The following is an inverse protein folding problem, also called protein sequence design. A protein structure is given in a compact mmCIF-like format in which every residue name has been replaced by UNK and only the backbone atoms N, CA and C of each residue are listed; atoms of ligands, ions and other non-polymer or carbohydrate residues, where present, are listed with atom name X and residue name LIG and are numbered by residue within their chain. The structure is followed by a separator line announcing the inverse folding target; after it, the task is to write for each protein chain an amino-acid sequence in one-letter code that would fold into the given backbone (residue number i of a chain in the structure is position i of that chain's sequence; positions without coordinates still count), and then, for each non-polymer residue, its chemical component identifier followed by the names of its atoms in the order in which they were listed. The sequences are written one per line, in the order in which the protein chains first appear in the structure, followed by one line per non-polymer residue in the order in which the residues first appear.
data_IF_750551543261
#
_entry.id   IF_750551543261
#
_cell.length_a   1.000
_cell.length_b   1.000
_cell.length_c   1.000
_cell.angle_alpha   90.00
_cell.angle_beta   90.00
_cell.angle_gamma   90.00
#
_symmetry.space_group_name_H-M   'P 1'
#
loop_
_entity.id
_entity.type
_entity.pdbx_description
1 polymer ?
#
# COMPACT_ATOMS: atom_id res chain seq x y z
N UNK A 1 13.32 13.42 11.44
CA UNK A 1 12.37 13.56 10.00
C UNK A 1 14.15 11.99 9.67
N UNK A 2 13.38 11.26 8.75
CA UNK A 2 13.62 9.82 8.17
C UNK A 2 14.27 11.08 6.33
N UNK A 3 16.00 11.11 5.99
CA UNK A 3 16.35 11.93 5.28
C UNK A 3 16.61 10.64 3.95
N UNK A 4 15.15 10.72 3.55
CA UNK A 4 14.95 10.01 2.22
C UNK A 4 14.75 11.11 1.08
N UNK A 5 14.98 11.22 0.03
CA UNK A 5 14.96 11.23 -0.58
C UNK A 5 13.55 11.24 -1.82
N UNK A 6 12.92 12.68 -1.57
CA UNK A 6 11.30 12.50 -2.23
C UNK A 6 11.05 12.76 -3.57
N UNK A 7 11.94 12.67 -5.05
CA UNK A 7 11.83 12.02 -6.15
C UNK A 7 12.18 10.96 -5.85
N UNK A 8 13.29 10.05 -5.73
CA UNK A 8 13.13 8.81 -5.81
C UNK A 8 12.32 7.78 -4.72
N UNK A 9 11.40 8.18 -3.65
CA UNK A 9 10.41 7.44 -3.39
C UNK A 9 9.31 7.83 -4.00
N UNK A 10 8.92 9.41 -4.75
CA UNK A 10 7.68 9.36 -5.47
C UNK A 10 8.02 8.39 -6.71
N UNK A 11 9.08 8.65 -7.55
CA UNK A 11 9.01 7.58 -8.58
C UNK A 11 8.96 5.84 -8.47
N UNK A 12 9.45 5.62 -7.44
CA UNK A 12 9.30 4.31 -6.30
C UNK A 12 7.93 3.95 -6.47
N UNK A 13 7.36 4.96 -5.87
CA UNK A 13 5.52 4.58 -5.24
C UNK A 13 4.87 4.53 -6.45
N UNK A 14 5.21 5.81 -7.50
CA UNK A 14 4.34 5.43 -9.00
C UNK A 14 4.65 4.38 -9.87
N UNK A 15 5.66 3.59 -9.25
CA UNK A 15 6.24 2.86 -10.82
C UNK A 15 5.34 1.58 -9.66
N UNK A 16 5.62 1.40 -7.89
CA UNK A 16 5.01 0.43 -8.01
C UNK A 16 3.41 -0.42 -6.89
N UNK A 17 2.83 1.37 -7.31
CA UNK A 17 1.64 1.16 -6.87
C UNK A 17 0.96 1.62 -8.07
N UNK A 18 0.19 0.24 -8.60
CA UNK A 18 -0.64 0.08 -9.76
C UNK A 18 -1.76 -0.14 -9.80
N UNK A 19 -2.71 -0.19 -8.68
CA UNK A 19 -4.28 0.28 -8.79
C UNK A 19 -4.47 1.74 -9.07
N UNK A 20 -5.66 1.92 -9.49
CA UNK A 20 -6.11 3.14 -9.50
C UNK A 20 -7.11 3.41 -8.06
N UNK A 21 -7.27 4.66 -8.54
CA UNK A 21 -7.85 5.04 -7.47
C UNK A 21 -9.44 4.04 -6.85
N UNK A 22 -10.12 4.10 -8.01
CA UNK A 22 -11.57 3.14 -8.03
C UNK A 22 -11.58 2.01 -6.97
N UNK A 23 -10.18 1.27 -8.11
CA UNK A 23 -9.93 -0.04 -7.29
C UNK A 23 -9.38 -0.61 -6.26
N UNK A 24 -8.57 0.43 -5.43
CA UNK A 24 -8.31 0.32 -4.43
C UNK A 24 -9.64 0.68 -3.49
N UNK A 25 -10.49 2.08 -4.02
CA UNK A 25 -11.53 1.97 -3.05
C UNK A 25 -12.08 1.08 -2.83
N UNK A 26 -12.51 0.44 -3.95
CA UNK A 26 -13.59 -0.89 -3.75
C UNK A 26 -12.74 -2.39 -3.05
N UNK A 27 -11.58 -2.37 -3.38
CA UNK A 27 -11.32 -3.02 -2.05
C UNK A 27 -10.93 -2.84 -0.83
N UNK A 28 -10.62 -1.87 -0.52
CA UNK A 28 -11.00 -1.09 0.82
C UNK A 28 -12.07 -1.39 1.28
N UNK A 29 -13.91 -1.64 0.69
CA UNK A 29 -14.55 -1.89 1.05
C UNK A 29 -15.04 -3.39 1.72
N UNK A 30 -14.15 -4.54 1.12
CA UNK A 30 -14.35 -5.89 1.22
C UNK A 30 -13.88 -6.30 2.71
N UNK A 31 -14.56 -7.43 3.49
CA UNK A 31 -14.17 -8.00 4.43
C UNK A 31 -12.79 -8.72 4.41
N UNK A 32 -11.90 -9.27 3.54
CA UNK A 32 -10.58 -9.25 3.04
C UNK A 32 -10.22 -8.67 3.30
N UNK A 33 -10.09 -7.52 2.60
CA UNK A 33 -9.26 -6.16 3.17
C UNK A 33 -9.25 -5.39 4.66
N UNK A 34 -10.23 -5.81 5.42
CA UNK A 34 -10.13 -4.90 6.84
C UNK A 34 -9.31 -6.00 7.22
N UNK A 35 -9.92 -7.48 7.06
CA UNK A 35 -9.15 -8.75 8.10
C UNK A 35 -7.11 -8.84 7.92
N UNK A 36 -6.88 -8.27 6.48
CA UNK A 36 -5.70 -8.39 6.04
C UNK A 36 -4.42 -7.87 6.90
N UNK A 37 -3.57 -8.94 7.47
CA UNK A 37 -2.50 -7.83 8.17
C UNK A 37 -2.50 -8.18 9.60
N UNK A 38 -1.89 -7.35 10.34
CA UNK A 38 -1.59 -6.81 11.76
C UNK A 38 -2.69 -5.80 12.07
N UNK A 39 -3.39 -5.89 13.20
CA UNK A 39 -4.51 -5.68 13.48
C UNK A 39 -3.56 -4.77 14.84
N UNK A 40 -4.59 -3.68 14.87
CA UNK A 40 -3.87 -2.47 15.90
C UNK A 40 -5.03 -2.44 17.12
N UNK A 41 -5.10 -1.58 18.05
CA UNK A 41 -5.91 -1.80 19.29
C UNK A 41 -7.08 -0.98 18.87
N UNK A 42 -7.27 -0.56 17.92
CA UNK A 42 -8.52 0.06 17.19
C UNK A 42 -9.26 -0.92 16.68
N UNK A 43 -8.94 -2.03 16.57
CA UNK A 43 -9.67 -3.12 15.88
C UNK A 43 -9.32 -2.66 14.23
N UNK A 44 -8.39 -2.31 13.44
CA UNK A 44 -8.23 -1.96 12.15
C UNK A 44 -6.79 -2.59 11.71
N UNK A 45 -6.61 -3.10 10.39
CA UNK A 45 -5.48 -3.86 10.09
C UNK A 45 -4.40 -2.58 9.44
N UNK A 46 -3.35 -2.42 10.38
CA UNK A 46 -2.40 -1.41 9.68
C UNK A 46 -2.48 -1.49 8.00
N UNK A 47 -2.64 -2.64 7.31
CA UNK A 47 -2.40 -2.22 5.50
C UNK A 47 -3.61 -1.72 5.44
N UNK A 48 -4.98 -2.11 5.89
CA UNK A 48 -6.27 -1.31 5.61
C UNK A 48 -6.28 0.32 5.81
N UNK A 49 -5.56 0.59 6.82
CA UNK A 49 -5.29 2.18 7.48
C UNK A 49 -4.50 2.92 6.31
N UNK A 50 -3.42 1.65 5.81
CA UNK A 50 -2.59 2.91 5.08
C UNK A 50 -2.88 3.09 3.63
N UNK A 51 -3.97 1.73 3.14
CA UNK A 51 -4.90 1.90 1.86
C UNK A 51 -5.57 3.38 1.92
N UNK A 52 -6.43 3.79 3.21
CA UNK A 52 -6.75 5.19 2.85
C UNK A 52 -6.21 5.99 2.71
N UNK A 53 -4.85 6.09 3.45
CA UNK A 53 -3.99 7.56 3.42
C UNK A 53 -3.59 7.43 1.89
N UNK A 54 -3.27 6.17 1.38
CA UNK A 54 -2.61 5.78 -0.13
C UNK A 54 -3.47 6.80 -0.85
N UNK A 55 -5.04 6.56 -0.65
CA UNK A 55 -6.58 6.91 -1.09
C UNK A 55 -5.97 8.74 -1.14
N UNK A 56 -6.06 9.01 -0.63
CA UNK A 56 -6.27 10.56 0.30
C UNK A 56 -4.87 11.22 -0.49
N UNK A 57 -3.35 10.04 -0.81
CA UNK A 57 -2.62 11.38 -1.49
C UNK A 57 -2.99 10.90 -2.84
N UNK A 58 -3.28 10.15 -3.57
CA UNK A 58 -3.85 10.06 -4.94
C UNK A 58 -5.03 11.25 -5.39
N UNK A 59 -5.30 11.63 -4.30
CA UNK A 59 -6.48 12.72 -4.57
C UNK A 59 -5.09 14.54 -5.00
N UNK A 60 -4.38 13.87 -4.36
CA UNK A 60 -3.13 15.34 -4.43
C UNK A 60 -2.52 15.50 -5.39
N UNK A 61 -2.27 16.87 -5.94
CA UNK A 61 -1.14 16.73 -6.97
C UNK A 61 0.30 16.91 -5.87
N UNK A 62 0.80 16.70 -6.38
CA UNK A 62 2.74 16.46 -6.03
C UNK A 62 2.99 17.64 -5.13
N UNK A 63 3.00 18.61 -5.49
CA UNK A 63 3.06 20.08 -4.93
C UNK A 63 2.13 20.42 -3.61
N UNK A 64 1.15 19.39 -3.19
CA UNK A 64 0.29 19.84 -1.97
C UNK A 64 0.35 18.71 -1.03
N UNK A 65 1.52 17.79 -1.49
CA UNK A 65 1.88 16.86 -0.34
C UNK A 65 2.59 17.71 0.86
N UNK A 66 1.87 17.31 1.86
CA UNK A 66 2.67 17.33 2.94
C UNK A 66 3.54 16.80 3.49
N UNK A 67 4.34 17.01 5.07
CA UNK A 67 5.34 15.89 5.12
C UNK A 67 4.90 14.69 5.83
N UNK A 68 3.89 14.72 5.90
CA UNK A 68 3.08 13.31 6.47
C UNK A 68 2.81 12.31 5.45
N UNK A 69 2.34 13.28 4.60
CA UNK A 69 1.56 12.59 3.21
C UNK A 69 3.59 11.89 2.42
N UNK A 70 4.45 12.44 2.61
CA UNK A 70 5.33 12.07 2.44
C UNK A 70 6.27 11.06 3.25
N UNK A 71 6.30 11.20 4.15
CA UNK A 71 6.81 9.99 5.09
C UNK A 71 6.06 8.46 5.62
N UNK A 72 4.57 8.72 4.54
CA UNK A 72 3.24 7.31 4.31
C UNK A 72 3.70 7.25 2.66
N UNK A 73 4.39 7.93 2.30
CA UNK A 73 4.73 7.73 0.31
C UNK A 73 6.42 6.60 1.14
N UNK A 74 7.01 7.10 2.01
CA UNK A 74 8.55 6.42 2.20
C UNK A 74 8.11 5.51 2.64
N UNK A 75 6.78 5.37 3.39
CA UNK A 75 6.80 4.09 4.64
C UNK A 75 6.00 3.05 3.49
N UNK A 76 5.45 3.53 2.47
CA UNK A 76 4.68 2.63 1.21
C UNK A 76 5.91 1.89 0.47
N UNK A 77 6.76 2.83 0.21
CA UNK A 77 7.97 2.10 -0.90
C UNK A 77 8.94 1.35 0.04
N UNK A 78 9.35 1.28 1.26
CA UNK A 78 9.70 0.64 2.15
C UNK A 78 8.38 -1.15 2.70
N UNK A 79 7.76 -0.77 2.55
CA UNK A 79 6.62 -2.27 2.59
C UNK A 79 6.69 -2.72 1.31
N UNK A 80 6.81 -1.97 -0.26
CA UNK A 80 6.89 -2.93 -1.32
C UNK A 80 8.34 -3.67 -1.52
N UNK A 81 9.53 -2.80 -1.14
CA UNK A 81 10.29 -3.83 -0.76
C UNK A 81 10.68 -4.69 0.02
N UNK A 82 9.72 -4.63 1.09
CA UNK A 82 9.87 -5.94 1.59
C UNK A 82 9.49 -7.24 1.42
N UNK A 83 8.10 -6.82 0.78
CA UNK A 83 6.94 -7.28 0.33
C UNK A 83 7.05 -8.03 -0.88
N UNK A 84 7.64 -7.10 -2.37
CA UNK A 84 7.54 -7.74 -3.45
C UNK A 84 8.88 -8.49 -4.17
N UNK A 85 9.37 -9.16 -3.39
CA UNK A 85 10.41 -10.26 -2.93
C UNK A 85 9.49 -11.59 -3.94
N UNK A 86 10.08 -11.71 -5.11
CA UNK A 86 10.03 -13.21 -5.24
C UNK A 86 9.67 -14.62 -3.98
N UNK A 87 10.85 -14.17 -3.21
CA UNK A 87 10.28 -15.21 -1.94
C UNK A 87 9.24 -15.58 -1.06
N UNK A 88 8.70 -13.96 -0.70
CA UNK A 88 7.51 -13.52 -0.28
C UNK A 88 6.31 -14.24 -1.02
N UNK A 89 6.16 -14.56 -2.50
CA UNK A 89 5.33 -14.95 -2.87
C UNK A 89 4.80 -16.08 -2.64
N UNK A 90 3.50 -16.35 -2.41
CA UNK A 90 2.98 -17.69 -2.27
C UNK A 90 3.07 -18.90 -3.49
N UNK A 91 3.67 -20.30 -3.34
CA UNK A 91 3.71 -21.08 -4.14
C UNK A 91 2.85 -21.55 -5.00
N UNK A 92 1.51 -21.25 -4.30
CA UNK A 92 -0.09 -21.58 -4.75
C UNK A 92 -1.19 -21.15 -4.08
N UNK A 93 -2.18 -20.96 -4.48
CA UNK A 93 -3.32 -20.23 -4.44
C UNK A 93 -2.91 -18.83 -3.94
N UNK A 94 -2.32 -17.83 -4.70
CA UNK A 94 -2.28 -16.52 -4.89
C UNK A 94 -3.02 -15.57 -4.50
N UNK A 95 -3.91 -16.15 -5.31
CA UNK A 95 -5.15 -15.40 -5.50
C UNK A 95 -5.60 -14.93 -4.26
N UNK A 96 -6.11 -16.15 -3.16
CA UNK A 96 -6.67 -15.89 -1.51
C UNK A 96 -5.52 -15.90 -0.72
N UNK A 97 -4.34 -15.29 -0.86
CA UNK A 97 -3.46 -15.03 -0.08
C UNK A 97 -3.52 -14.13 0.49
N UNK A 98 -2.93 -14.16 1.96
CA UNK A 98 -2.93 -13.19 3.00
C UNK A 98 -1.64 -12.19 2.50
N UNK A 99 -0.84 -12.48 2.00
CA UNK A 99 0.43 -11.77 1.25
C UNK A 99 -0.60 -11.17 -0.17
N UNK A 100 -1.18 -11.43 -1.25
CA UNK A 100 -1.56 -10.39 -2.01
C UNK A 100 -2.51 -10.17 -1.38
N UNK A 101 -3.49 -10.62 -0.28
CA UNK A 101 -4.40 -9.32 0.23
C UNK A 101 -3.86 -8.39 0.92
N UNK A 102 -2.91 -8.22 1.87
CA UNK A 102 -1.95 -7.31 2.43
C UNK A 102 -1.53 -6.42 1.29
N UNK A 103 -0.74 -6.99 -0.08
CA UNK A 103 -0.28 -5.51 -1.25
C UNK A 103 -1.58 -4.75 -2.07
N UNK A 104 -2.66 -5.52 -2.00
CA UNK A 104 -3.62 -4.66 -2.24
C UNK A 104 -4.00 -4.00 -1.27
N UNK A 105 -4.23 -3.77 0.09
CA UNK A 105 -4.22 -2.84 0.73
C UNK A 105 -3.10 -1.86 0.65
N UNK A 106 -2.10 -1.84 0.25
CA UNK A 106 -1.39 -1.19 0.20
C UNK A 106 -1.28 -0.48 -1.20
N UNK A 107 -2.23 -0.91 -1.92
CA UNK A 107 -2.09 -0.12 -3.86
C UNK A 107 -1.57 -0.79 -4.48
N UNK A 108 -1.01 -2.03 -4.52
CA UNK A 108 -0.03 -3.13 -5.11
C UNK A 108 -0.96 -4.43 -5.69
N UNK A 109 -1.66 -4.45 -6.90
CA UNK A 109 -1.75 -5.68 -7.82
C UNK A 109 -0.91 -6.54 -8.16
N UNK A 110 -0.21 -7.62 -7.18
CA UNK A 110 0.27 -8.43 -7.69
C UNK A 110 0.79 -9.37 -8.76
N UNK A 111 -0.64 -9.28 -9.33
CA UNK A 111 -1.28 -10.44 -10.67
C UNK A 111 -1.95 -9.41 -11.84
N UNK A 112 -1.61 -8.17 -11.45
CA UNK A 112 -1.59 -7.20 -13.11
C UNK A 112 -0.49 -7.15 -13.19
#
# INVERSE_FOLDING_TARGET
MADYNKEEVWDEFKEKQNMTHNELEKWLETEESKNAGREMDNGETVGHASGRSILKIKEKNKSDLTEANWDKINETVGYYHQNLHESQKPSSDVENSAWYYALKNWGHDALK
#
